data_IF_913422039875
#
_entry.id   IF_913422039875
#
_cell.length_a   1.000
_cell.length_b   1.000
_cell.length_c   1.000
_cell.angle_alpha   90.00
_cell.angle_beta   90.00
_cell.angle_gamma   90.00
#
_symmetry.space_group_name_H-M   'P 1'
#
loop_
_entity.id
_entity.type
_entity.pdbx_description
1 polymer ?
#
# COMPACT_ATOMS: atom_id res chain seq x y z
N UNK A 1 11.11 -5.76 23.77
CA UNK A 1 12.30 -6.49 23.73
C UNK A 1 11.66 -7.90 22.98
N UNK A 2 12.18 -8.09 21.71
CA UNK A 2 11.92 -9.34 20.57
C UNK A 2 12.85 -10.63 21.53
N UNK A 3 12.18 -11.71 21.82
CA UNK A 3 12.74 -12.99 22.60
C UNK A 3 14.15 -13.87 21.50
N UNK A 4 15.22 -13.56 22.26
CA UNK A 4 16.31 -13.86 21.02
C UNK A 4 16.63 -14.84 20.88
N UNK A 5 15.57 -16.27 21.14
CA UNK A 5 15.81 -17.47 20.66
C UNK A 5 14.76 -17.77 19.14
N UNK A 6 14.24 -16.72 19.07
CA UNK A 6 13.31 -17.15 18.30
C UNK A 6 14.23 -16.76 16.28
N UNK A 7 15.54 -15.81 16.80
CA UNK A 7 16.19 -15.18 15.37
C UNK A 7 17.43 -16.12 15.39
N UNK A 8 17.53 -16.85 15.61
CA UNK A 8 19.21 -18.11 15.31
C UNK A 8 19.72 -17.76 14.43
N UNK A 9 18.58 -17.48 13.31
CA UNK A 9 19.16 -17.75 12.03
C UNK A 9 18.71 -16.44 11.06
N UNK A 10 18.87 -15.62 11.75
CA UNK A 10 18.87 -14.01 10.71
C UNK A 10 20.62 -13.94 10.96
N UNK A 11 20.61 -12.96 9.84
CA UNK A 11 21.75 -12.34 9.63
C UNK A 11 21.54 -10.59 10.14
N UNK A 12 22.45 -10.58 10.61
CA UNK A 12 22.60 -8.86 10.96
C UNK A 12 22.82 -7.84 10.51
N UNK A 13 22.29 -6.98 10.25
CA UNK A 13 23.10 -5.51 9.07
C UNK A 13 22.69 -4.66 10.40
N UNK A 14 23.84 -3.53 10.06
CA UNK A 14 23.45 -2.19 10.74
C UNK A 14 24.24 -1.54 10.06
N UNK A 15 23.61 -0.74 8.93
CA UNK A 15 24.33 0.64 7.98
C UNK A 15 24.97 1.94 9.03
N UNK A 16 26.34 1.57 9.03
CA UNK A 16 26.77 3.42 9.51
C UNK A 16 27.39 4.15 8.50
N UNK A 17 28.05 4.00 7.22
CA UNK A 17 27.91 4.66 5.91
C UNK A 17 27.63 3.70 4.75
N UNK A 18 27.66 4.92 4.09
CA UNK A 18 27.24 4.20 2.58
C UNK A 18 27.99 3.35 2.09
N UNK A 19 29.69 2.79 2.11
CA UNK A 19 30.46 1.94 2.00
C UNK A 19 29.91 0.39 2.60
N UNK A 20 28.94 0.57 3.72
CA UNK A 20 28.67 -0.45 3.79
C UNK A 20 27.31 -1.84 2.94
N UNK A 21 26.78 -0.66 2.07
CA UNK A 21 25.71 -1.08 1.16
C UNK A 21 26.74 -1.85 0.10
N UNK A 22 27.74 -1.45 -0.01
CA UNK A 22 29.22 -1.87 -0.88
C UNK A 22 29.97 -2.54 -0.52
N UNK A 23 30.25 -3.72 1.01
CA UNK A 23 31.22 -3.59 1.68
C UNK A 23 30.85 -5.64 1.49
N UNK A 24 31.31 -5.61 -0.09
CA UNK A 24 31.74 -7.00 -0.23
C UNK A 24 33.15 -6.61 -1.44
N UNK A 25 33.97 -5.36 -1.11
CA UNK A 25 35.17 -5.50 -2.19
C UNK A 25 36.55 -5.10 -1.93
N UNK A 26 37.14 -6.00 -1.96
CA UNK A 26 38.33 -5.62 -2.37
C UNK A 26 38.39 -6.18 -4.16
N UNK A 27 37.72 -6.35 -4.58
CA UNK A 27 37.28 -6.57 -6.07
C UNK A 27 35.78 -5.67 -6.88
N UNK A 28 35.72 -4.65 -6.67
CA UNK A 28 34.74 -3.38 -7.21
C UNK A 28 33.62 -4.89 -8.05
N UNK A 29 31.81 -4.45 -6.89
CA UNK A 29 30.78 -4.63 -7.74
C UNK A 29 29.70 -4.52 -6.89
N UNK A 30 28.28 -5.63 -7.17
CA UNK A 30 27.36 -4.85 -6.22
C UNK A 30 26.98 -6.28 -5.35
N UNK A 31 25.90 -6.06 -4.17
CA UNK A 31 26.11 -6.77 -3.84
C UNK A 31 24.56 -6.75 -3.41
N UNK A 32 23.62 -8.25 -2.63
CA UNK A 32 22.69 -8.29 -3.35
C UNK A 32 21.96 -9.15 -1.85
N UNK A 33 20.74 -9.10 -1.28
CA UNK A 33 20.13 -9.89 -0.50
C UNK A 33 19.06 -11.24 -1.62
N UNK A 34 19.33 -12.32 -1.58
CA UNK A 34 18.84 -13.21 -2.09
C UNK A 34 17.28 -13.44 -1.81
N UNK A 35 16.18 -13.84 -2.53
CA UNK A 35 14.98 -14.17 -2.21
C UNK A 35 15.12 -15.43 -0.76
N UNK A 36 14.47 -15.57 0.05
CA UNK A 36 14.43 -16.39 1.30
C UNK A 36 15.13 -15.80 2.38
N UNK A 37 16.15 -14.82 1.91
CA UNK A 37 16.97 -14.42 2.98
C UNK A 37 16.28 -13.56 4.19
N UNK A 38 17.10 -13.46 5.32
CA UNK A 38 16.34 -13.34 6.31
C UNK A 38 17.52 -12.53 7.46
N UNK A 39 17.13 -10.97 7.77
CA UNK A 39 17.75 -10.18 8.36
C UNK A 39 17.59 -9.52 9.64
N UNK A 40 17.97 -9.13 10.96
CA UNK A 40 17.96 -8.41 11.56
C UNK A 40 18.34 -6.70 10.73
N UNK A 41 17.46 -6.07 10.64
CA UNK A 41 18.17 -5.15 10.13
C UNK A 41 18.35 -3.58 11.40
N UNK A 42 19.15 -2.88 11.57
CA UNK A 42 18.77 -1.63 12.29
C UNK A 42 18.28 -0.27 11.59
N UNK A 43 17.36 0.35 11.87
CA UNK A 43 17.08 1.57 11.26
C UNK A 43 17.24 2.48 11.91
N UNK A 44 16.96 2.23 12.74
CA UNK A 44 16.85 3.82 14.22
C UNK A 44 18.07 2.94 15.22
N UNK A 45 18.53 3.43 15.70
CA UNK A 45 19.61 3.54 16.82
C UNK A 45 19.23 2.37 17.94
N UNK A 46 19.94 1.09 18.38
CA UNK A 46 19.71 0.27 19.23
C UNK A 46 18.52 -0.87 19.08
N UNK A 47 17.85 -0.40 17.84
CA UNK A 47 16.58 -1.38 17.33
C UNK A 47 16.92 -1.68 16.34
N UNK A 48 16.74 -3.47 16.14
CA UNK A 48 16.80 -4.41 15.34
C UNK A 48 15.35 -5.17 14.66
N UNK A 49 15.65 -4.95 13.73
CA UNK A 49 13.74 -5.07 12.82
C UNK A 49 13.96 -6.01 12.15
N UNK A 50 13.63 -7.19 12.28
CA UNK A 50 13.27 -8.72 11.17
C UNK A 50 13.02 -8.01 10.12
N UNK A 51 14.00 -8.57 9.11
CA UNK A 51 13.39 -8.26 7.25
C UNK A 51 13.28 -9.47 7.07
N UNK A 52 11.85 -9.90 6.04
CA UNK A 52 12.07 -11.41 5.30
C UNK A 52 11.77 -10.91 4.38
N UNK A 53 12.38 -11.66 3.29
CA UNK A 53 12.40 -10.98 1.82
C UNK A 53 11.96 -12.63 0.90
N UNK A 54 10.98 -12.32 0.34
CA UNK A 54 10.40 -13.70 0.06
C UNK A 54 9.79 -13.69 -2.12
N UNK A 55 9.33 -14.52 -2.63
CA UNK A 55 8.63 -13.92 -3.91
C UNK A 55 7.63 -14.08 -3.89
N UNK A 56 7.04 -13.46 -4.80
CA UNK A 56 5.44 -13.42 -4.88
C UNK A 56 5.19 -14.92 -5.33
N UNK A 57 6.15 -15.33 -5.98
CA UNK A 57 6.16 -17.44 -6.56
C UNK A 57 6.00 -18.29 -5.28
N UNK A 58 6.34 -17.78 -3.97
CA UNK A 58 6.73 -18.99 -3.17
C UNK A 58 5.77 -19.98 -2.77
N UNK A 59 5.93 -21.22 -3.09
CA UNK A 59 4.60 -21.94 -2.69
C UNK A 59 3.81 -21.64 -1.44
N UNK A 60 4.78 -21.40 -0.58
CA UNK A 60 4.18 -21.25 0.99
C UNK A 60 3.95 -19.66 1.20
N UNK A 61 3.79 -18.74 0.06
CA UNK A 61 3.40 -17.13 0.44
C UNK A 61 2.02 -17.20 1.08
N UNK A 62 1.07 -17.99 0.87
CA UNK A 62 -0.14 -17.51 2.09
C UNK A 62 0.21 -17.77 3.53
N UNK A 63 0.95 -19.36 3.69
CA UNK A 63 1.61 -19.04 4.62
C UNK A 63 2.56 -18.19 5.50
N UNK A 64 3.32 -17.50 4.34
CA UNK A 64 4.41 -16.72 5.44
C UNK A 64 3.10 -15.32 5.34
N UNK A 65 2.39 -15.13 4.46
CA UNK A 65 1.62 -13.80 4.75
C UNK A 65 0.67 -13.81 6.41
N UNK A 66 0.09 -15.50 6.42
CA UNK A 66 -0.59 -15.34 7.51
C UNK A 66 0.16 -15.86 8.80
N UNK A 67 1.61 -15.90 8.88
CA UNK A 67 2.82 -15.54 9.85
C UNK A 67 2.53 -14.08 10.15
N UNK A 68 2.82 -13.23 9.17
CA UNK A 68 2.87 -12.13 9.45
C UNK A 68 1.81 -11.09 10.34
N UNK A 69 0.33 -11.30 9.97
CA UNK A 69 -0.43 -11.31 10.53
C UNK A 69 -0.71 -11.40 11.73
N UNK A 70 -0.77 -10.13 13.00
CA UNK A 70 -0.96 -10.03 14.31
C UNK A 70 -2.03 -9.47 14.64
N UNK A 71 -3.35 -9.36 13.75
CA UNK A 71 -4.50 -8.88 13.94
C UNK A 71 -4.64 -7.50 14.11
N UNK A 72 -3.76 -6.91 13.68
CA UNK A 72 -3.68 -5.40 13.09
C UNK A 72 -3.75 -4.78 12.12
N UNK A 73 -3.76 -3.49 11.69
CA UNK A 73 -3.83 -2.87 10.34
C UNK A 73 -2.04 -3.15 9.68
N UNK A 74 -2.19 -2.99 8.80
CA UNK A 74 -0.19 -3.37 8.47
C UNK A 74 -0.31 -2.49 7.73
N UNK A 75 1.01 -1.40 7.79
CA UNK A 75 1.68 -0.99 6.92
C UNK A 75 2.21 -1.37 5.59
N UNK A 76 2.18 -0.73 4.53
CA UNK A 76 1.50 -0.90 2.89
C UNK A 76 2.72 -0.13 2.14
N UNK A 77 3.63 -0.19 1.47
CA UNK A 77 3.90 0.71 0.47
C UNK A 77 4.06 -0.13 -0.68
N UNK A 78 4.52 0.30 -1.74
CA UNK A 78 4.93 -0.34 -3.06
C UNK A 78 5.83 0.27 -4.01
N UNK A 79 6.91 -0.22 -4.52
CA UNK A 79 7.75 0.32 -5.36
C UNK A 79 7.39 -0.03 -6.99
N UNK A 80 7.42 0.56 -8.02
CA UNK A 80 6.86 -0.07 -9.11
C UNK A 80 8.11 0.01 -10.26
N UNK A 81 7.86 -1.15 -11.12
CA UNK A 81 8.63 -1.38 -12.59
C UNK A 81 9.09 -0.55 -13.44
N UNK A 82 10.42 0.01 -13.95
CA UNK A 82 10.24 1.60 -14.65
C UNK A 82 9.48 1.40 -15.96
N UNK A 83 9.05 2.15 -16.36
CA UNK A 83 7.92 2.42 -17.80
C UNK A 83 8.65 2.39 -18.79
N UNK A 84 8.23 0.66 -19.51
CA UNK A 84 9.29 0.39 -20.32
C UNK A 84 8.69 0.80 -21.43
N UNK A 85 6.70 0.57 -21.38
CA UNK A 85 6.03 0.74 -22.48
C UNK A 85 4.29 0.94 -22.50
N UNK A 86 4.13 1.94 -22.54
CA UNK A 86 2.76 3.22 -21.86
C UNK A 86 1.87 3.02 -20.14
N UNK A 87 3.08 3.73 -19.84
CA UNK A 87 2.40 4.36 -18.53
C UNK A 87 2.23 2.64 -17.23
N UNK A 88 2.31 1.74 -17.33
CA UNK A 88 1.98 0.64 -16.71
C UNK A 88 2.26 0.49 -15.61
N UNK A 89 3.51 0.92 -15.36
CA UNK A 89 4.99 0.98 -13.77
C UNK A 89 4.39 -0.47 -13.36
N UNK A 90 4.30 -1.93 -13.47
CA UNK A 90 3.54 -2.79 -12.50
C UNK A 90 4.12 -2.67 -11.13
N UNK A 91 3.51 -3.17 -10.30
CA UNK A 91 4.21 -3.42 -9.11
C UNK A 91 5.42 -4.47 -9.00
N UNK A 92 6.64 -3.85 -8.86
CA UNK A 92 7.63 -4.51 -8.51
C UNK A 92 7.68 -5.22 -7.11
N UNK A 93 7.57 -4.87 -6.13
CA UNK A 93 7.82 -4.67 -4.56
C UNK A 93 6.57 -4.63 -4.15
N UNK A 94 6.03 -5.71 -3.11
CA UNK A 94 5.13 -5.67 -2.26
C UNK A 94 6.07 -5.28 -0.94
N UNK A 95 5.62 -4.30 -0.02
CA UNK A 95 6.32 -3.93 1.13
C UNK A 95 5.58 -3.91 2.08
N UNK A 96 5.54 -4.87 3.90
CA UNK A 96 5.08 -5.03 4.53
C UNK A 96 5.12 -4.76 5.96
N UNK A 97 4.97 -4.11 6.83
CA UNK A 97 5.23 -3.92 8.21
C UNK A 97 4.12 -4.10 8.98
N UNK A 98 4.36 -5.54 9.95
CA UNK A 98 3.71 -5.52 11.18
C UNK A 98 4.26 -5.69 12.61
N UNK A 99 3.81 -5.78 13.69
CA UNK A 99 4.86 -6.10 14.90
C UNK A 99 5.80 -7.44 15.08
N UNK A 100 5.55 -8.08 13.85
CA UNK A 100 6.71 -9.37 13.80
C UNK A 100 7.38 -8.54 12.91
N UNK A 101 8.24 -7.15 11.99
CA UNK A 101 8.81 -6.84 11.52
C UNK A 101 8.45 -6.40 9.95
N UNK A 102 8.98 -6.86 9.23
CA UNK A 102 9.03 -5.84 7.85
C UNK A 102 8.86 -7.59 6.93
N UNK A 103 7.80 -7.52 5.81
CA UNK A 103 7.77 -8.64 4.59
C UNK A 103 8.53 -7.95 3.87
N UNK A 104 9.29 -8.52 2.74
CA UNK A 104 9.51 -7.82 1.45
C UNK A 104 8.41 -9.01 0.61
N UNK A 105 7.83 -8.89 -0.23
CA UNK A 105 7.35 -9.89 -1.30
C UNK A 105 7.90 -8.89 -3.00
N UNK A 106 8.92 -9.75 -3.64
CA UNK A 106 9.54 -9.44 -5.01
C UNK A 106 8.27 -9.96 -5.64
N UNK A 107 7.76 -9.32 -6.53
CA UNK A 107 7.04 -9.12 -8.04
C UNK A 107 7.60 -10.68 -8.83
N UNK A 108 6.46 -11.32 -9.67
CA UNK A 108 7.02 -11.79 -10.85
C UNK A 108 6.95 -11.51 -11.92
N UNK A 109 7.74 -11.56 -13.04
CA UNK A 109 8.16 -10.81 -14.03
C UNK A 109 7.09 -10.95 -15.26
N UNK A 110 6.01 -11.57 -14.74
CA UNK A 110 4.53 -11.36 -15.50
C UNK A 110 3.46 -10.76 -14.91
N UNK A 111 4.01 -10.19 -13.99
CA UNK A 111 3.54 -9.16 -12.64
C UNK A 111 2.22 -9.57 -12.74
N UNK A 112 1.91 -11.24 -12.22
CA UNK A 112 0.14 -11.99 -12.24
C UNK A 112 0.83 -12.09 -10.49
N UNK A 113 -0.56 -11.60 -10.20
CA UNK A 113 -0.78 -11.39 -8.70
C UNK A 113 -1.33 -12.51 -8.16
N UNK A 114 -0.81 -13.85 -7.49
CA UNK A 114 -1.34 -15.06 -7.11
C UNK A 114 -2.83 -14.88 -6.12
N UNK A 115 -3.31 -16.25 -5.98
CA UNK A 115 -4.47 -16.18 -4.86
C UNK A 115 -4.70 -15.82 -3.86
N UNK A 116 -3.25 -16.09 -2.86
CA UNK A 116 -2.92 -15.85 -1.74
C UNK A 116 -2.34 -14.36 -1.83
N UNK A 117 -1.94 -13.85 -2.40
CA UNK A 117 -1.69 -12.11 -2.52
C UNK A 117 -3.13 -11.54 -2.24
N UNK A 118 -3.88 -11.96 -3.75
CA UNK A 118 -5.35 -11.53 -3.57
C UNK A 118 -5.80 -11.33 -2.37
N UNK A 119 -6.23 -12.56 -1.78
CA UNK A 119 -7.19 -12.71 -0.55
C UNK A 119 -6.60 -12.27 0.61
N UNK A 120 -5.09 -12.17 0.68
CA UNK A 120 -4.56 -11.42 1.63
C UNK A 120 -5.10 -9.68 1.85
N UNK A 121 -4.92 -9.27 0.19
CA UNK A 121 -5.86 -7.55 0.23
C UNK A 121 -6.60 -7.45 0.58
N UNK A 122 -7.76 -8.55 0.13
CA UNK A 122 -9.07 -8.67 0.42
C UNK A 122 -9.64 -8.68 2.15
N UNK A 123 -8.81 -9.58 2.82
CA UNK A 123 -9.30 -9.97 3.94
C UNK A 123 -8.37 -8.59 4.99
N UNK A 124 -7.28 -7.80 4.74
CA UNK A 124 -6.99 -7.19 5.57
C UNK A 124 -7.27 -5.99 5.62
N UNK A 125 -6.39 -5.01 6.44
CA UNK A 125 -6.62 -3.45 6.41
C UNK A 125 -5.26 -3.38 6.71
N UNK A 126 -5.01 -1.75 5.39
CA UNK A 126 -3.54 -1.53 5.62
C UNK A 126 -3.68 0.20 5.58
N UNK A 127 -2.38 0.64 5.73
CA UNK A 127 -2.03 2.18 6.05
C UNK A 127 -1.00 2.25 5.66
N UNK A 128 -1.04 3.63 4.66
CA UNK A 128 0.52 4.24 3.83
C UNK A 128 0.28 5.42 3.99
N UNK A 129 1.19 6.54 3.45
CA UNK A 129 1.64 7.73 2.95
C UNK A 129 1.32 8.05 1.89
N UNK A 130 0.65 8.36 1.44
CA UNK A 130 0.61 9.22 -0.07
C UNK A 130 -0.02 8.28 -0.93
N UNK A 131 -0.57 7.45 -0.46
CA UNK A 131 -1.25 6.12 -1.02
C UNK A 131 -2.25 5.64 -2.81
N UNK A 132 -2.42 7.46 -3.02
CA UNK A 132 -3.27 7.67 -4.24
C UNK A 132 -2.67 6.85 -5.27
N UNK A 133 -1.62 6.40 -5.40
CA UNK A 133 -1.25 5.80 -6.73
C UNK A 133 -1.22 4.48 -6.19
N UNK A 134 -0.98 3.90 -5.37
CA UNK A 134 -0.78 2.54 -4.81
C UNK A 134 -2.18 1.85 -4.38
N UNK A 135 -2.97 2.94 -4.47
CA UNK A 135 -4.57 2.17 -4.54
C UNK A 135 -4.64 1.84 -5.98
N UNK A 136 -4.48 2.91 -6.96
CA UNK A 136 -4.65 2.60 -8.51
C UNK A 136 -4.09 1.55 -8.82
N UNK A 137 -2.30 1.14 -8.34
CA UNK A 137 -1.88 0.16 -8.87
C UNK A 137 -2.84 -1.40 -8.31
N UNK A 138 -3.31 -0.82 -7.08
CA UNK A 138 -3.54 -2.34 -6.75
C UNK A 138 -4.93 -2.60 -7.38
N UNK A 139 -5.80 -1.49 -7.63
CA UNK A 139 -6.89 -1.76 -8.24
C UNK A 139 -6.75 -2.61 -9.64
N UNK A 140 -5.80 -2.37 -10.03
CA UNK A 140 -5.36 -2.90 -11.56
C UNK A 140 -4.99 -4.18 -11.61
N UNK A 141 -4.22 -4.31 -10.78
CA UNK A 141 -3.65 -5.53 -10.12
C UNK A 141 -4.48 -6.68 -10.01
N UNK A 142 -5.47 -6.33 -8.89
CA UNK A 142 -6.69 -7.21 -8.14
C UNK A 142 -7.87 -7.31 -8.98
N UNK A 143 -8.21 -6.24 -10.04
CA UNK A 143 -9.36 -6.16 -11.30
C UNK A 143 -10.54 -5.52 -10.55
N UNK A 144 -10.31 -5.13 -9.02
CA UNK A 144 -11.67 -4.54 -8.75
C UNK A 144 -11.26 -2.75 -7.82
N UNK A 145 -12.83 -2.47 -7.23
CA UNK A 145 -12.27 -1.36 -6.29
C UNK A 145 -11.50 -2.05 -5.09
N UNK A 146 -10.71 -0.59 -4.34
CA UNK A 146 -9.69 -1.38 -3.43
C UNK A 146 -9.84 -0.32 -2.52
N UNK A 147 -10.51 -0.36 -1.56
CA UNK A 147 -10.60 0.37 -0.71
C UNK A 147 -10.08 0.25 0.97
N UNK A 148 -9.05 -0.90 0.83
CA UNK A 148 -8.54 -1.36 2.34
C UNK A 148 -7.40 -0.73 2.67
N UNK A 149 -6.93 0.72 2.05
CA UNK A 149 -5.77 1.55 2.56
C UNK A 149 -5.66 3.07 2.92
N UNK A 150 -5.53 2.51 4.03
CA UNK A 150 -5.44 4.14 4.61
C UNK A 150 -4.70 5.16 4.58
N UNK A 151 -4.71 6.39 3.82
CA UNK A 151 -3.76 7.30 3.62
C UNK A 151 -3.56 8.27 5.13
N UNK A 152 -2.19 7.89 5.22
CA UNK A 152 -2.39 8.15 6.74
C UNK A 152 -1.53 10.01 6.94
N UNK A 153 -1.32 10.61 5.93
CA UNK A 153 -0.82 11.47 5.42
C UNK A 153 -2.24 12.68 5.69
N UNK A 154 -3.16 12.27 5.16
CA UNK A 154 -4.92 12.60 4.90
C UNK A 154 -5.64 12.17 6.20
N UNK A 155 -5.44 11.25 6.90
CA UNK A 155 -6.00 10.59 8.03
C UNK A 155 -5.73 11.16 9.43
N UNK A 156 -4.39 11.04 9.13
CA UNK A 156 -3.66 11.36 11.09
C UNK A 156 -2.73 13.08 11.08
N UNK A 157 -1.55 12.83 9.67
CA UNK A 157 -0.70 13.79 9.74
C UNK A 157 -1.29 15.53 9.42
N UNK A 158 -2.26 15.47 8.44
CA UNK A 158 -2.46 17.07 8.09
C UNK A 158 -3.28 17.48 9.06
N UNK A 159 -4.56 16.80 9.75
CA UNK A 159 -5.31 17.03 10.79
C UNK A 159 -5.10 17.43 12.02
N UNK A 160 -3.56 16.91 12.41
CA UNK A 160 -2.84 16.97 14.09
C UNK A 160 -1.61 18.52 13.60
N UNK A 161 -1.70 18.81 12.04
CA UNK A 161 -0.79 19.95 11.95
C UNK A 161 0.83 19.57 12.20
N UNK A 162 0.65 18.37 11.58
CA UNK A 162 2.01 17.45 11.62
C UNK A 162 2.77 17.37 9.84
N UNK A 163 3.73 17.52 9.91
CA UNK A 163 4.79 17.46 8.45
C UNK A 163 4.12 15.98 7.87
N UNK A 164 4.04 16.44 6.49
CA UNK A 164 3.55 15.71 5.46
C UNK A 164 5.28 15.31 4.80
N UNK A 165 6.03 15.75 4.95
CA UNK A 165 7.35 15.56 4.50
C UNK A 165 8.12 14.16 4.90
N UNK A 166 8.38 13.37 4.22
CA UNK A 166 8.48 11.79 4.74
C UNK A 166 10.15 11.86 6.07
N UNK A 167 10.58 12.59 5.56
CA UNK A 167 12.02 12.91 6.59
C UNK A 167 11.46 13.54 8.40
N UNK A 168 10.77 14.54 8.07
CA UNK A 168 10.24 15.37 8.70
C UNK A 168 9.20 14.80 10.19
N UNK A 169 8.16 14.20 8.87
CA UNK A 169 7.74 12.93 9.96
C UNK A 169 7.86 12.23 10.81
N UNK A 170 8.90 11.65 10.21
CA UNK A 170 9.52 10.44 11.56
C UNK A 170 10.53 11.28 12.17
N UNK A 171 11.40 12.19 12.14
CA UNK A 171 12.31 12.67 12.90
C UNK A 171 10.82 13.70 14.21
N UNK A 172 9.45 14.31 13.58
CA UNK A 172 8.98 15.24 15.05
C UNK A 172 8.05 14.26 15.42
N UNK A 173 8.00 13.14 15.01
CA UNK A 173 6.88 12.03 15.86
C UNK A 173 7.73 10.81 16.71
N UNK A 174 9.13 10.31 16.06
CA UNK A 174 9.53 9.49 16.60
C UNK A 174 10.90 10.06 17.44
N UNK A 175 10.97 11.21 16.84
CA UNK A 175 12.04 11.96 17.79
C UNK A 175 13.83 11.51 17.88
N UNK A 176 13.75 11.03 16.57
CA UNK A 176 14.72 9.61 16.17
C UNK A 176 15.04 10.31 14.71
N UNK A 177 16.26 10.13 14.30
CA UNK A 177 16.75 10.37 12.45
C UNK A 177 16.96 8.81 12.42
N UNK A 178 16.88 8.34 11.14
CA UNK A 178 17.53 6.91 10.89
C UNK A 178 18.90 6.88 10.79
N UNK A 179 19.82 6.07 11.13
CA UNK A 179 20.89 5.43 11.45
C UNK A 179 21.71 5.92 10.06
N UNK A 180 21.08 5.54 8.75
CA UNK A 180 21.59 5.96 7.57
C UNK A 180 20.52 6.61 7.22
N UNK A 181 20.74 7.34 6.03
CA UNK A 181 19.84 8.53 4.86
C UNK A 181 19.17 7.64 3.93
N UNK A 182 17.97 6.96 4.21
CA UNK A 182 17.58 5.68 3.28
C UNK A 182 17.52 6.38 1.54
N UNK A 183 16.90 7.89 2.29
CA UNK A 183 15.90 8.49 1.16
C UNK A 183 16.77 8.93 -0.17
N UNK A 184 17.41 7.82 -1.07
CA UNK A 184 18.24 8.29 -1.91
C UNK A 184 17.71 8.48 -3.22
N UNK A 185 17.28 9.34 -4.32
CA UNK A 185 16.33 9.44 -5.12
C UNK A 185 17.00 8.14 -6.29
N UNK A 186 18.06 8.19 -6.32
CA UNK A 186 18.75 7.21 -7.74
C UNK A 186 18.16 5.58 -7.15
N UNK A 187 17.65 5.56 -6.06
CA UNK A 187 17.12 4.50 -5.41
C UNK A 187 15.34 4.14 -5.64
N UNK A 188 15.41 5.15 -5.47
CA UNK A 188 13.46 5.44 -5.65
C UNK A 188 13.69 5.36 -7.05
N UNK A 189 14.47 6.00 -7.87
CA UNK A 189 14.02 5.69 -9.20
C UNK A 189 14.63 4.69 -9.97
N UNK A 190 15.15 3.82 -9.20
CA UNK A 190 16.00 2.63 -9.57
C UNK A 190 15.45 1.19 -10.22
N UNK A 191 15.58 0.80 -10.78
CA UNK A 191 14.55 -1.24 -11.60
C UNK A 191 14.00 -1.52 -10.47
N UNK A 192 13.05 -1.46 -10.10
CA UNK A 192 12.47 -2.51 -9.22
C UNK A 192 12.03 -3.41 -9.82
N UNK A 193 11.87 -3.85 -11.26
CA UNK A 193 11.86 -4.84 -11.92
C UNK A 193 12.89 -5.90 -11.86
N UNK A 194 14.16 -5.66 -11.45
CA UNK A 194 15.20 -6.51 -11.82
C UNK A 194 15.44 -7.41 -11.35
N UNK A 195 15.95 -8.64 -12.05
CA UNK A 195 16.15 -10.50 -11.46
C UNK A 195 16.46 -9.93 -9.97
N UNK A 196 17.76 -9.55 -9.58
CA UNK A 196 18.14 -9.14 -8.79
C UNK A 196 18.03 -7.51 -7.72
N UNK A 197 17.78 -7.48 -6.44
CA UNK A 197 18.02 -6.05 -6.08
C UNK A 197 18.70 -5.89 -5.12
N UNK A 198 19.78 -5.00 -4.78
CA UNK A 198 20.85 -4.73 -3.97
C UNK A 198 20.63 -4.18 -3.11
N UNK A 199 21.02 -4.78 -1.71
CA UNK A 199 20.97 -4.57 -0.23
C UNK A 199 20.35 -2.92 -0.12
N UNK A 200 21.09 -1.90 -0.89
CA UNK A 200 20.76 -0.85 -0.53
C UNK A 200 18.75 -0.92 -0.93
N UNK A 201 18.30 -1.43 -1.94
CA UNK A 201 17.12 -1.29 -2.67
C UNK A 201 16.17 -2.11 -1.45
N UNK A 202 16.83 -3.28 -1.19
CA UNK A 202 15.68 -3.60 0.09
C UNK A 202 15.88 -2.69 1.16
N UNK A 203 16.62 -2.66 1.75
CA UNK A 203 17.21 -1.57 2.84
C UNK A 203 15.92 0.01 2.63
N UNK A 204 16.39 0.26 1.47
CA UNK A 204 15.28 1.24 1.07
C UNK A 204 13.85 1.00 1.40
N UNK A 205 13.41 0.09 0.54
CA UNK A 205 11.42 -0.59 0.58
C UNK A 205 11.47 -0.86 2.13
N UNK A 206 12.17 -1.44 3.15
CA UNK A 206 11.87 -1.96 4.49
C UNK A 206 12.19 -0.87 5.24
N UNK A 207 12.44 0.46 4.94
CA UNK A 207 12.38 1.13 5.69
C UNK A 207 11.34 2.31 5.84
N UNK A 208 11.18 2.75 4.50
CA UNK A 208 9.68 2.94 4.48
C UNK A 208 8.19 2.50 5.03
N UNK A 209 8.23 1.41 4.89
CA UNK A 209 7.20 0.52 5.69
C UNK A 209 7.63 0.86 7.08
N UNK A 210 8.90 0.40 7.92
CA UNK A 210 8.99 0.24 8.93
C UNK A 210 8.87 1.57 9.72
N UNK A 211 9.17 2.42 9.21
CA UNK A 211 8.94 4.04 9.51
C UNK A 211 7.37 4.40 9.66
N UNK A 212 7.10 4.35 8.83
CA UNK A 212 5.39 4.22 8.73
C UNK A 212 4.47 3.91 9.65
N UNK A 213 5.20 2.30 9.96
CA UNK A 213 4.54 1.68 10.96
C UNK A 213 4.37 2.12 12.50
N UNK A 214 6.18 2.94 12.78
CA UNK A 214 6.29 3.17 13.97
C UNK A 214 5.39 4.65 14.00
N UNK A 215 5.46 5.38 13.14
CA UNK A 215 4.82 6.81 13.25
C UNK A 215 3.22 6.29 13.72
N UNK A 216 2.33 5.65 12.65
CA UNK A 216 1.39 5.10 13.45
C UNK A 216 1.00 4.68 14.46
N UNK A 217 2.18 3.98 15.14
CA UNK A 217 1.93 3.20 16.27
C UNK A 217 2.03 4.16 17.53
N UNK A 218 2.99 4.93 17.23
CA UNK A 218 3.02 6.54 17.94
C UNK A 218 1.74 7.29 18.04
N UNK A 219 1.40 7.70 16.96
CA UNK A 219 0.16 8.00 16.81
C UNK A 219 -0.89 7.62 17.36
N UNK A 220 -1.04 6.40 16.99
CA UNK A 220 -2.35 6.07 17.91
C UNK A 220 -2.00 5.76 19.71
N UNK A 221 -0.42 5.80 19.87
CA UNK A 221 -0.99 5.81 21.75
C UNK A 221 -1.07 6.94 22.34
N UNK A 222 -2.20 6.55 23.51
CA UNK A 222 -3.22 7.44 24.15
C UNK A 222 -2.19 8.77 24.85
N UNK A 223 -1.30 8.41 25.18
CA UNK A 223 -0.45 9.37 25.46
C UNK A 223 0.35 10.65 24.69
N UNK A 224 0.96 9.60 23.57
CA UNK A 224 1.13 10.81 22.81
C UNK A 224 -0.04 11.71 22.47
N UNK A 225 -0.88 11.27 22.05
CA UNK A 225 -2.61 12.18 21.93
C UNK A 225 -2.86 13.14 23.00
N UNK A 226 -2.42 13.03 23.99
CA UNK A 226 -2.32 13.84 25.39
C UNK A 226 -1.48 14.74 25.08
N UNK A 227 -0.23 14.55 25.01
CA UNK A 227 0.14 15.40 25.26
C UNK A 227 0.21 16.63 23.67
N UNK A 228 -0.13 15.89 22.41
CA UNK A 228 -0.16 17.40 21.47
C UNK A 228 -1.30 18.25 21.65
N UNK A 229 -2.29 17.19 22.09
CA UNK A 229 -3.57 18.20 22.75
C UNK A 229 -3.03 19.30 23.03
N UNK A 230 -2.13 18.96 24.51
CA UNK A 230 -2.00 19.78 25.79
C UNK A 230 -0.85 21.14 25.00
N UNK A 231 0.02 20.32 24.27
CA UNK A 231 0.84 21.78 23.39
C UNK A 231 -0.03 21.99 22.53
N UNK A 232 -1.08 21.79 22.16
CA UNK A 232 -1.88 22.86 21.19
C UNK A 232 -2.95 23.53 21.80
N UNK A 233 -3.05 23.49 22.49
CA UNK A 233 -3.80 24.32 23.87
C UNK A 233 -2.81 25.68 24.65
N UNK A 234 -2.00 24.82 24.78
CA UNK A 234 -0.46 26.01 24.91
C UNK A 234 -0.18 26.91 23.99
N UNK A 235 -0.01 26.65 22.58
CA UNK A 235 0.42 27.26 21.39
C UNK A 235 -0.99 28.15 21.02
N UNK A 236 -2.13 27.78 21.13
CA UNK A 236 -3.63 28.68 21.20
C UNK A 236 -3.83 29.76 22.40
N UNK A 237 -3.14 29.77 23.11
CA UNK A 237 -3.07 30.46 24.34
C UNK A 237 -2.20 31.72 24.29
N UNK A 238 -0.87 31.25 23.84
CA UNK A 238 0.19 32.42 22.95
C UNK A 238 -0.04 33.15 22.22
N UNK A 239 -0.83 32.43 21.38
CA UNK A 239 -1.50 33.54 19.93
C UNK A 239 -2.31 34.60 20.40
N UNK A 240 -2.83 34.32 20.98
CA UNK A 240 -3.62 35.22 21.95
C UNK A 240 -3.56 36.52 22.62
N UNK A 241 -2.48 35.79 23.56
CA UNK A 241 -1.83 36.94 24.51
C UNK A 241 -0.85 38.12 23.77
N UNK A 242 -0.57 38.03 22.43
CA UNK A 242 0.36 38.44 21.29
C UNK A 242 -0.91 39.45 20.34
N UNK A 243 -2.04 38.75 20.46
CA UNK A 243 -3.33 39.01 19.41
C UNK A 243 -4.14 40.77 20.36
N UNK A 244 -4.04 40.63 22.19
CA UNK A 244 -4.84 41.86 22.60
C UNK A 244 -2.87 42.20 23.08
N UNK A 245 -2.51 43.69 22.73
CA UNK A 245 -1.83 44.65 22.92
C UNK A 245 -2.15 44.95 24.57
N UNK A 246 -1.88 44.11 25.71
CA UNK A 246 -2.10 44.11 27.14
C UNK A 246 -0.82 44.79 27.67
N UNK A 247 -0.75 46.08 27.46
CA UNK A 247 -0.03 46.57 28.28
C UNK A 247 0.33 46.11 29.57
N UNK A 248 2.03 46.25 30.02
CA UNK A 248 2.39 45.44 31.24
C UNK A 248 1.55 46.17 32.48
N UNK A 249 0.45 45.45 33.10
CA UNK A 249 0.53 45.23 34.60
C UNK A 249 1.45 44.16 35.27
N UNK A 250 2.25 45.12 36.21
CA UNK A 250 3.26 44.28 37.09
C UNK A 250 2.63 43.96 37.96
N UNK A 251 1.99 42.82 38.25
CA UNK A 251 1.36 42.18 39.35
C UNK A 251 2.70 42.05 40.46
N UNK A 252 3.06 42.41 40.94
CA UNK A 252 3.99 41.93 42.18
C UNK A 252 2.88 41.11 43.13
N UNK A 253 3.24 39.55 43.35
CA UNK A 253 2.81 38.68 44.20
C UNK A 253 4.50 38.59 45.39
N UNK A 254 4.39 39.04 46.16
CA UNK A 254 4.95 38.80 47.68
C UNK A 254 3.82 37.82 48.50
N UNK A 255 4.64 37.04 49.14
CA UNK A 255 4.28 36.08 50.16
C UNK A 255 2.93 35.17 50.39
N UNK A 256 3.68 33.41 50.74
CA UNK A 256 3.53 32.59 52.16
C UNK A 256 1.81 32.80 52.25
N UNK A 257 1.88 31.31 52.41
CA UNK A 257 1.29 30.69 53.89
C UNK A 257 0.16 30.43 54.05
N UNK A 258 -0.35 29.05 53.91
CA UNK A 258 -1.22 28.34 54.56
C UNK A 258 -2.81 28.40 54.79
N UNK A 259 -3.13 26.72 54.63
CA UNK A 259 -4.32 26.24 55.12
C UNK A 259 -5.87 27.21 55.26
N UNK A 260 -6.76 26.94 54.47
CA UNK A 260 -8.07 26.15 55.16
C UNK A 260 -8.91 25.65 54.18
N UNK A 261 -9.83 24.64 54.46
CA UNK A 261 -10.79 23.93 54.55
C UNK A 261 -12.03 24.33 54.68
N UNK A 262 -13.25 24.70 53.89
CA UNK A 262 -14.58 24.02 53.63
C UNK A 262 -15.64 24.32 52.82
N UNK A 263 -16.18 23.04 52.90
CA UNK A 263 -17.42 23.27 51.93
C UNK A 263 -18.49 24.19 52.51
N UNK A 264 -19.14 24.94 51.68
CA UNK A 264 -20.88 24.73 51.41
C UNK A 264 -21.55 25.90 50.82
N UNK A 265 -22.23 25.73 50.25
CA UNK A 265 -23.45 26.11 49.61
C UNK A 265 -23.72 27.51 48.68
N UNK A 266 -24.46 27.72 47.46
CA UNK A 266 -25.42 28.50 47.34
C UNK A 266 -25.42 29.14 46.08
N UNK A 267 -26.82 29.01 45.39
CA UNK A 267 -27.19 30.09 44.41
C UNK A 267 -27.10 31.37 44.55
N UNK A 268 -26.67 31.96 43.79
CA UNK A 268 -27.68 33.40 43.27
C UNK A 268 -27.06 34.32 42.12
N UNK A 269 -27.98 34.08 40.95
CA UNK A 269 -27.52 34.76 39.59
C UNK A 269 -28.16 36.05 39.93
N UNK A 270 -27.68 36.95 39.12
CA UNK A 270 -27.90 37.96 38.02
C UNK A 270 -27.45 38.23 36.72
N UNK A 271 -28.24 39.24 36.37
CA UNK A 271 -28.00 39.49 34.67
C UNK A 271 -27.15 40.42 34.52
N UNK A 272 -26.50 40.38 33.60
CA UNK A 272 -25.87 41.57 32.99
C UNK A 272 -25.97 41.51 31.07
N UNK A 273 -27.49 42.02 30.69
CA UNK A 273 -27.38 42.51 29.25
C UNK A 273 -26.30 43.76 28.91
N UNK A 274 -25.86 43.28 28.01
CA UNK A 274 -25.46 43.98 26.78
C UNK A 274 -25.18 43.88 25.50
N UNK A 275 -26.18 44.86 24.74
CA UNK A 275 -26.32 44.66 22.93
C UNK A 275 -24.90 45.02 22.09
N UNK A 276 -24.70 43.52 21.17
CA UNK A 276 -23.91 44.38 20.09
C UNK A 276 -24.73 43.45 18.40
N UNK A 277 -25.54 44.15 17.94
CA UNK A 277 -25.56 44.08 16.71
C UNK A 277 -24.40 44.03 15.38
N UNK A 278 -24.99 43.06 14.75
CA UNK A 278 -24.04 42.50 13.51
C UNK A 278 -25.14 41.70 12.25
N UNK A 279 -24.95 42.47 11.36
CA UNK A 279 -25.75 42.11 9.78
C UNK A 279 -25.66 41.09 9.59
N UNK A 280 -26.35 40.57 8.81
CA UNK A 280 -26.90 39.19 8.54
C UNK A 280 -27.19 40.17 7.09
N UNK A 281 -26.28 39.62 5.61
CA UNK A 281 -27.16 39.77 4.27
C UNK A 281 -27.89 38.27 3.90
N UNK A 282 -29.14 38.74 4.00
CA UNK A 282 -29.65 37.37 3.14
C UNK A 282 -28.88 37.37 1.38
N UNK A 283 -28.76 36.30 1.27
CA UNK A 283 -28.27 35.67 -0.17
C UNK A 283 -29.27 35.10 -1.02
N UNK A 284 -29.48 35.85 -2.28
CA UNK A 284 -30.52 35.59 -3.30
C UNK A 284 -31.04 34.01 -3.58
N UNK A 285 -32.07 33.73 -3.46
CA UNK A 285 -32.10 32.67 -4.04
C UNK A 285 -32.49 32.77 -5.75
N UNK A 286 -31.60 31.31 -6.45
CA UNK A 286 -31.81 31.46 -7.94
C UNK A 286 -32.84 30.16 -8.32
N UNK A 287 -33.42 31.14 -8.86
CA UNK A 287 -34.54 29.97 -9.49
C UNK A 287 -33.97 29.27 -10.40
N UNK A 288 -34.25 28.09 -10.93
CA UNK A 288 -33.95 27.28 -11.93
C UNK A 288 -34.78 26.39 -12.53
N UNK A 289 -34.60 27.01 -14.10
CA UNK A 289 -35.97 26.84 -14.56
C UNK A 289 -35.88 25.25 -15.09
N UNK A 290 -37.28 24.01 -15.65
CA UNK A 290 -36.88 23.21 -15.95
C UNK A 290 -36.27 22.72 -17.18
N UNK A 291 -35.46 21.65 -17.65
CA UNK A 291 -35.24 21.58 -19.31
C UNK A 291 -35.78 20.44 -19.67
N UNK A 292 -36.27 20.42 -20.71
CA UNK A 292 -37.12 19.05 -20.96
C UNK A 292 -35.82 17.80 -21.22
N UNK A 293 -36.64 16.49 -21.05
CA UNK A 293 -35.77 15.56 -21.88
C UNK A 293 -35.44 15.20 -22.74
N UNK A 294 -34.31 14.51 -23.15
CA UNK A 294 -33.49 14.27 -24.65
C UNK A 294 -33.63 12.85 -24.80
N UNK A 295 -34.78 12.05 -25.38
CA UNK A 295 -34.94 11.15 -25.75
C UNK A 295 -33.85 10.03 -26.47
N UNK A 296 -33.10 9.08 -26.18
CA UNK A 296 -32.02 8.10 -26.63
C UNK A 296 -32.54 6.77 -26.84
N UNK A 297 -32.84 6.35 -27.85
CA UNK A 297 -32.91 4.86 -28.13
C UNK A 297 -31.86 3.73 -27.69
N UNK A 298 -32.32 3.30 -27.30
CA UNK A 298 -31.45 1.67 -26.59
C UNK A 298 -31.80 0.23 -27.38
N UNK A 299 -30.83 0.51 -28.52
CA UNK A 299 -30.99 -0.81 -29.45
C UNK A 299 -30.23 -2.10 -28.42
N UNK A 300 -31.20 -2.76 -27.84
CA UNK A 300 -30.72 -4.57 -26.78
C UNK A 300 -30.30 -5.45 -27.68
N UNK A 301 -28.92 -5.54 -27.84
CA UNK A 301 -28.30 -6.90 -28.11
C UNK A 301 -28.37 -7.93 -27.34
N UNK A 302 -28.92 -9.05 -27.42
CA UNK A 302 -29.27 -10.16 -26.86
C UNK A 302 -28.01 -10.94 -27.15
N UNK A 303 -27.62 -11.65 -26.34
CA UNK A 303 -26.28 -12.46 -25.90
C UNK A 303 -26.90 -13.93 -26.74
N UNK A 304 -25.40 -14.37 -27.91
CA UNK A 304 -25.42 -15.47 -28.25
C UNK A 304 -24.84 -16.75 -27.14
N UNK A 305 -25.31 -18.04 -27.43
CA UNK A 305 -25.27 -18.57 -26.42
C UNK A 305 -24.32 -19.49 -27.35
N UNK A 306 -23.66 -20.25 -27.36
CA UNK A 306 -23.13 -21.27 -28.46
C UNK A 306 -22.69 -22.95 -27.58
N UNK A 307 -23.37 -23.99 -28.61
CA UNK A 307 -23.88 -24.88 -27.70
C UNK A 307 -22.62 -26.07 -28.51
N UNK A 308 -22.05 -26.36 -27.15
CA UNK A 308 -20.81 -27.53 -27.40
C UNK A 308 -21.10 -28.87 -27.03
N UNK A 309 -20.87 -29.68 -28.22
CA UNK A 309 -21.27 -31.07 -28.10
C UNK A 309 -19.38 -31.70 -27.31
N UNK A 310 -19.79 -32.44 -26.59
CA UNK A 310 -18.65 -33.26 -26.14
C UNK A 310 -18.63 -34.28 -27.41
N UNK A 311 -17.40 -34.83 -27.99
CA UNK A 311 -16.98 -36.04 -28.11
C UNK A 311 -16.11 -36.98 -27.27
N UNK A 312 -16.57 -37.71 -27.20
CA UNK A 312 -15.65 -38.85 -26.28
C UNK A 312 -14.68 -39.48 -27.37
N UNK A 313 -13.21 -38.95 -27.12
CA UNK A 313 -12.11 -40.18 -27.75
C UNK A 313 -10.70 -40.24 -26.76
N UNK A 314 -10.74 -41.53 -26.73
CA UNK A 314 -9.62 -41.93 -25.89
C UNK A 314 -8.27 -40.98 -25.69
N UNK A 315 -7.89 -41.37 -24.51
CA UNK A 315 -6.45 -41.43 -23.93
C UNK A 315 -5.36 -40.90 -24.90
N UNK A 316 -5.05 -39.30 -25.24
CA UNK A 316 -3.55 -38.74 -25.16
C UNK A 316 -4.09 -37.17 -25.72
N UNK A 317 -4.97 -36.93 -25.18
CA UNK A 317 -4.82 -35.50 -25.49
C UNK A 317 -6.25 -34.46 -25.65
N UNK A 318 -6.91 -33.62 -25.50
CA UNK A 318 -7.72 -33.04 -25.76
C UNK A 318 -7.79 -31.71 -26.87
N UNK A 319 -8.63 -31.63 -27.76
CA UNK A 319 -9.11 -30.71 -28.65
C UNK A 319 -9.90 -29.24 -28.59
N UNK A 320 -9.22 -28.34 -28.72
CA UNK A 320 -9.99 -26.94 -28.93
C UNK A 320 -9.98 -26.54 -30.11
N UNK A 321 -11.75 -26.68 -30.32
CA UNK A 321 -12.03 -25.93 -31.73
C UNK A 321 -12.91 -24.54 -31.57
N UNK A 322 -12.04 -23.82 -32.45
CA UNK A 322 -12.33 -21.92 -32.18
C UNK A 322 -12.97 -21.95 -33.68
N UNK A 323 -14.06 -21.25 -33.89
CA UNK A 323 -14.51 -20.76 -35.14
C UNK A 323 -13.93 -19.52 -35.15
N UNK A 324 -12.59 -19.64 -36.81
CA UNK A 324 -12.52 -18.35 -37.29
C UNK A 324 -12.64 -17.06 -37.59
N UNK A 325 -13.20 -16.57 -36.25
CA UNK A 325 -13.56 -14.87 -36.52
C UNK A 325 -12.30 -13.98 -37.45
N UNK A 326 -12.69 -13.41 -38.57
CA UNK A 326 -11.44 -12.63 -39.50
C UNK A 326 -10.97 -11.20 -38.35
N UNK A 327 -9.95 -11.88 -37.34
CA UNK A 327 -9.45 -10.84 -36.95
C UNK A 327 -7.79 -11.25 -36.32
N UNK A 328 -6.93 -10.13 -37.08
CA UNK A 328 -5.85 -10.32 -37.16
C UNK A 328 -4.76 -10.77 -35.63
N UNK A 329 -5.82 -10.00 -35.10
CA UNK A 329 -5.05 -10.32 -33.44
C UNK A 329 -5.27 -12.11 -32.86
N UNK A 330 -5.65 -13.07 -33.34
CA UNK A 330 -5.66 -14.38 -33.07
C UNK A 330 -4.58 -15.13 -33.44
N UNK A 331 -3.45 -14.33 -34.48
CA UNK A 331 -2.15 -14.97 -34.79
C UNK A 331 -0.96 -14.93 -33.51
N UNK A 332 -1.14 -13.55 -32.15
CA UNK A 332 -0.67 -13.44 -31.18
C UNK A 332 -1.01 -14.57 -30.42
N UNK A 333 -2.50 -14.81 -30.36
CA UNK A 333 -2.50 -16.10 -29.08
C UNK A 333 -1.62 -17.51 -29.32
N UNK A 334 -1.84 -17.76 -31.12
CA UNK A 334 -1.37 -18.91 -31.49
C UNK A 334 0.76 -18.83 -30.95
N UNK A 335 1.05 -17.86 -30.96
CA UNK A 335 2.51 -17.74 -30.49
C UNK A 335 2.40 -18.21 -29.35
N UNK A 336 1.95 -17.65 -28.51
CA UNK A 336 1.82 -18.30 -27.16
C UNK A 336 1.50 -19.37 -26.62
N UNK A 337 0.44 -20.52 -27.22
CA UNK A 337 0.52 -21.05 -27.34
C UNK A 337 0.96 -22.53 -27.86
N UNK A 338 2.21 -22.35 -29.14
CA UNK A 338 3.35 -22.80 -30.01
C UNK A 338 4.47 -23.08 -28.57
N UNK A 339 5.10 -22.38 -27.49
CA UNK A 339 5.86 -22.46 -26.52
C UNK A 339 5.39 -23.42 -25.45
N UNK A 340 4.36 -23.90 -25.56
CA UNK A 340 3.81 -25.33 -24.38
C UNK A 340 3.65 -26.33 -25.03
N UNK A 341 4.29 -27.40 -25.87
CA UNK A 341 3.63 -28.35 -26.14
C UNK A 341 2.14 -28.88 -26.51
N UNK A 342 2.03 -27.90 -27.46
CA UNK A 342 0.84 -27.22 -28.20
C UNK A 342 0.95 -27.84 -29.41
N UNK A 343 -0.03 -28.45 -30.25
CA UNK A 343 0.04 -28.29 -32.12
C UNK A 343 -0.82 -27.73 -32.23
N UNK A 344 -0.87 -26.29 -33.04
CA UNK A 344 -1.99 -25.27 -33.38
C UNK A 344 -1.54 -25.89 -35.44
N UNK A 345 -3.42 -25.89 -35.35
CA UNK A 345 -3.11 -26.27 -37.32
C UNK A 345 -4.47 -25.72 -37.05
N UNK A 346 -4.61 -24.65 -38.35
CA UNK A 346 -5.97 -24.17 -38.51
C UNK A 346 -6.20 -24.58 -40.18
N UNK A 347 -7.43 -23.98 -40.40
CA UNK A 347 -8.33 -24.59 -41.40
C UNK A 347 -8.87 -23.36 -41.46
N UNK A 348 -9.51 -23.10 -42.95
CA UNK A 348 -10.13 -21.99 -43.34
C UNK A 348 -11.07 -21.16 -42.67
N UNK A 349 -11.98 -21.80 -41.89
CA UNK A 349 -13.02 -21.45 -40.71
C UNK A 349 -12.33 -21.99 -39.57
N UNK A 350 -11.80 -22.26 -38.92
CA UNK A 350 -11.65 -23.06 -37.85
C UNK A 350 -10.09 -22.94 -37.20
N UNK A 351 -9.49 -23.26 -35.91
CA UNK A 351 -8.44 -23.34 -35.52
C UNK A 351 -8.32 -24.36 -34.90
N UNK A 352 -7.50 -25.07 -34.40
CA UNK A 352 -7.53 -26.36 -33.94
C UNK A 352 -6.69 -26.32 -33.06
N UNK A 353 -6.57 -26.34 -31.52
CA UNK A 353 -5.20 -26.28 -30.78
C UNK A 353 -5.60 -28.10 -29.88
N UNK A 354 -4.23 -29.06 -30.52
CA UNK A 354 -4.02 -30.09 -29.72
C UNK A 354 -3.13 -29.80 -28.95
N UNK A 355 -3.64 -30.33 -27.60
CA UNK A 355 -2.86 -30.32 -26.12
C UNK A 355 -2.63 -31.49 -25.75
N UNK A 356 -1.12 -32.05 -26.04
CA UNK A 356 -0.50 -33.02 -25.85
C UNK A 356 0.25 -32.71 -24.17
N UNK A 357 -0.35 -33.37 -23.10
CA UNK A 357 0.06 -33.52 -21.46
C UNK A 357 0.33 -32.27 -20.98
N UNK A 358 -0.73 -31.24 -20.75
CA UNK A 358 -0.86 -29.94 -20.14
C UNK A 358 -1.46 -30.10 -18.51
N UNK A 359 -0.18 -30.17 -17.44
CA UNK A 359 -0.53 -29.62 -16.34
C UNK A 359 -1.36 -28.49 -15.80
N UNK A 360 -2.18 -28.24 -15.49
CA UNK A 360 -2.65 -27.01 -15.20
C UNK A 360 -4.43 -26.33 -15.53
N UNK A 361 -4.54 -25.36 -15.87
CA UNK A 361 -5.63 -24.51 -15.78
C UNK A 361 -5.69 -23.98 -17.35
N UNK A 362 -6.25 -24.30 -18.68
CA UNK A 362 -6.24 -23.16 -19.72
C UNK A 362 -6.90 -22.63 -19.45
N UNK A 363 -7.01 -21.03 -19.84
CA UNK A 363 -8.11 -19.94 -19.94
C UNK A 363 -7.64 -19.28 -21.13
N UNK A 364 -8.50 -18.96 -21.56
CA UNK A 364 -8.97 -18.11 -22.81
C UNK A 364 -9.40 -17.04 -22.73
N UNK A 365 -8.55 -15.80 -22.51
CA UNK A 365 -8.53 -14.02 -22.74
C UNK A 365 -9.22 -13.58 -24.31
N UNK A 366 -10.21 -13.38 -24.11
CA UNK A 366 -11.24 -12.53 -25.01
C UNK A 366 -10.94 -11.06 -24.59
N UNK A 367 -10.34 -10.22 -25.84
CA UNK A 367 -9.82 -8.62 -25.19
C UNK A 367 -11.36 -7.58 -25.30
N UNK A 368 -12.50 -8.11 -25.30
CA UNK A 368 -13.39 -7.66 -24.82
C UNK A 368 -14.62 -8.19 -24.27
N UNK A 369 -14.96 -8.37 -23.31
CA UNK A 369 -16.09 -8.87 -22.40
C UNK A 369 -15.82 -10.23 -22.10
N UNK A 370 -16.02 -10.10 -21.02
CA UNK A 370 -16.24 -11.50 -19.49
C UNK A 370 -17.00 -12.43 -19.47
N UNK A 371 -16.71 -13.78 -20.48
CA UNK A 371 -17.04 -14.81 -20.22
C UNK A 371 -16.35 -16.48 -19.73
N UNK A 372 -15.63 -16.19 -18.47
CA UNK A 372 -14.86 -17.15 -17.80
C UNK A 372 -15.40 -18.71 -18.04
N UNK A 373 -15.33 -19.59 -19.18
CA UNK A 373 -15.07 -20.81 -19.43
C UNK A 373 -13.83 -21.40 -19.04
N UNK A 374 -13.80 -21.80 -17.57
CA UNK A 374 -12.83 -22.49 -17.29
C UNK A 374 -12.87 -23.84 -17.29
N UNK A 375 -12.32 -24.66 -18.02
CA UNK A 375 -12.21 -25.84 -18.23
C UNK A 375 -11.54 -27.35 -17.15
N UNK A 376 -11.40 -27.93 -16.69
CA UNK A 376 -11.08 -28.19 -15.66
C UNK A 376 -10.06 -29.68 -16.54
N UNK A 377 -9.04 -29.71 -17.02
CA UNK A 377 -8.15 -31.14 -17.57
C UNK A 377 -8.76 -32.21 -16.47
N UNK A 378 -8.99 -33.40 -17.24
CA UNK A 378 -8.45 -34.39 -15.71
C UNK A 378 -7.48 -35.53 -15.95
#
# INVERSE_FOLDING_TARGET
>A
MLNKDNYQHYDTFKPTQASDFYEAYAYGGICFWDVGHKVLVEFFEGEQVPLKIVSIDDPKLGSILNNIDDGSKIALDLEWCPDHYRNQNPIGLYQFCTSKGVLIVKGSDDHFMPLDMKEFFLSHHFYGKGTGNDRIKLEYALHLPFSNLEDIENSLLRPRGLSCNFQQMVENVLGQTPIYEPKDKRVTMSDWGADRLTIRQYYYAAYDVCAVYKVYQKLHNKAYKFIMLNQNSQNFQSQNTSLYGVSNIKYNYTNNDHFINTNTYSNVSPQIQNSITGVFRENKTFSQQPMAPKVTSTTTYLPFVPQYTPYDISHNGFYLIFPMIKNRNMISLLTILSRKQCTVTTSENQVIVHVSRCKGYIGLIQRHGFVPTVMKAQ
#
